data_IF_570920943383
#
_entry.id   IF_570920943383
#
_cell.length_a   1.000
_cell.length_b   1.000
_cell.length_c   1.000
_cell.angle_alpha   90.00
_cell.angle_beta   90.00
_cell.angle_gamma   90.00
#
_symmetry.space_group_name_H-M   'P 1'
#
loop_
_entity.id
_entity.type
_entity.pdbx_description
1 polymer ?
#
# COMPACT_ATOMS: atom_id res chain seq x y z
N UNK A 1 4.58 -9.95 12.15
CA UNK A 1 3.16 -9.77 12.79
C UNK A 1 2.37 -9.07 11.80
N UNK A 2 1.20 -9.40 11.68
CA UNK A 2 -0.22 -9.04 10.63
C UNK A 2 -0.51 -7.62 11.21
N UNK A 3 -0.99 -6.90 10.59
CA UNK A 3 -2.16 -5.84 10.85
C UNK A 3 -3.41 -5.77 9.91
N UNK A 4 -3.96 -5.77 11.27
CA UNK A 4 -5.51 -6.09 10.28
C UNK A 4 -6.25 -4.70 9.78
N UNK A 5 -6.78 -4.82 8.47
CA UNK A 5 -7.51 -3.81 7.85
C UNK A 5 -8.65 -3.77 8.33
N UNK A 6 -9.32 -2.35 8.37
CA UNK A 6 -10.21 -1.89 9.12
C UNK A 6 -11.46 -2.82 8.11
N UNK A 7 -11.45 -3.64 6.94
CA UNK A 7 -12.65 -3.61 6.09
C UNK A 7 -12.73 -5.35 6.31
N UNK A 8 -11.72 -5.98 7.06
CA UNK A 8 -11.94 -7.40 7.69
C UNK A 8 -12.47 -7.73 8.60
N UNK A 9 -13.64 -8.58 8.57
CA UNK A 9 -14.89 -8.75 9.97
C UNK A 9 -14.30 -9.01 10.79
N UNK A 10 -14.35 -9.09 11.62
CA UNK A 10 -14.01 -9.61 13.32
C UNK A 10 -14.61 -11.33 13.77
N UNK A 11 -13.55 -11.66 12.73
CA UNK A 11 -13.12 -13.09 12.61
C UNK A 11 -12.00 -13.69 13.08
N UNK A 12 -11.53 -14.58 14.24
CA UNK A 12 -10.28 -15.03 14.61
C UNK A 12 -9.78 -15.99 12.82
N UNK A 13 -8.69 -15.06 12.68
CA UNK A 13 -7.80 -15.68 11.70
C UNK A 13 -6.81 -16.52 12.13
N UNK A 14 -6.73 -17.60 11.02
CA UNK A 14 -5.33 -18.60 11.29
C UNK A 14 -4.35 -18.19 10.48
N UNK A 15 -3.18 -18.28 10.86
CA UNK A 15 -1.84 -18.91 10.00
C UNK A 15 -1.34 -19.92 10.06
N UNK A 16 -1.16 -21.05 9.20
CA UNK A 16 -0.95 -22.28 9.36
C UNK A 16 -1.59 -22.89 10.08
N UNK A 17 -2.63 -22.64 10.82
CA UNK A 17 -3.23 -23.56 12.07
C UNK A 17 -3.37 -23.20 13.12
N UNK A 18 -2.51 -21.49 13.34
CA UNK A 18 -2.25 -21.09 14.37
C UNK A 18 -2.74 -20.00 14.40
N UNK A 19 -4.27 -20.15 15.72
CA UNK A 19 -4.84 -18.56 15.79
C UNK A 19 -4.26 -17.17 15.89
N UNK A 20 -4.46 -16.80 15.57
CA UNK A 20 -3.39 -15.26 15.74
C UNK A 20 -4.03 -14.29 16.99
N UNK A 21 -3.39 -14.55 17.64
CA UNK A 21 -3.93 -13.76 19.02
C UNK A 21 -4.40 -11.97 18.87
N UNK A 22 -5.36 -11.03 18.40
CA UNK A 22 -5.52 -10.04 18.69
C UNK A 22 -4.76 -9.29 19.56
N UNK A 23 -3.93 -8.28 19.21
CA UNK A 23 -3.06 -7.36 20.51
C UNK A 23 -3.35 -5.93 19.99
N UNK A 24 -3.89 -5.37 20.91
CA UNK A 24 -3.99 -4.24 20.40
C UNK A 24 -2.69 -3.09 20.44
N UNK A 25 -1.68 -3.33 21.04
CA UNK A 25 0.03 -2.93 20.80
C UNK A 25 0.89 -3.78 21.19
N UNK A 26 2.07 -3.37 20.65
CA UNK A 26 2.99 -4.41 20.39
C UNK A 26 4.56 -3.73 20.71
N UNK A 27 5.74 -4.04 21.02
CA UNK A 27 6.77 -3.30 21.02
C UNK A 27 7.73 -3.76 19.46
N UNK A 28 8.05 -3.34 18.50
CA UNK A 28 8.66 -3.85 17.73
C UNK A 28 10.20 -2.82 17.92
N UNK A 29 11.35 -3.09 18.30
CA UNK A 29 12.28 -2.58 17.97
C UNK A 29 12.47 -1.10 19.00
N UNK A 30 11.91 -1.44 20.03
CA UNK A 30 11.48 -0.54 20.59
C UNK A 30 10.77 0.74 20.58
N UNK A 31 9.94 0.20 19.79
CA UNK A 31 8.93 1.30 19.22
C UNK A 31 7.53 1.08 19.43
N UNK A 32 6.52 1.76 20.18
CA UNK A 32 5.52 1.27 20.07
C UNK A 32 4.21 1.19 18.87
N UNK A 33 3.70 0.10 18.55
CA UNK A 33 2.84 -0.13 17.16
C UNK A 33 1.37 -0.51 18.14
N UNK A 34 0.68 0.42 17.37
CA UNK A 34 -0.44 0.16 17.88
C UNK A 34 -1.26 -0.09 17.02
N UNK A 35 -2.36 -1.34 16.78
CA UNK A 35 -2.44 -1.82 15.58
C UNK A 35 -3.51 -1.24 14.78
N UNK A 36 -4.15 -0.13 15.46
CA UNK A 36 -5.40 1.17 15.16
C UNK A 36 -4.44 1.80 14.90
N UNK A 37 -3.48 2.80 14.93
CA UNK A 37 -3.42 3.89 14.81
C UNK A 37 -2.63 3.79 13.17
N UNK A 38 -1.49 2.98 13.07
CA UNK A 38 -0.45 2.93 11.60
C UNK A 38 -1.86 2.52 10.73
N UNK A 39 -2.85 2.03 10.27
CA UNK A 39 -3.21 1.37 9.01
C UNK A 39 -3.77 3.02 8.50
N UNK A 40 -4.09 4.27 8.99
CA UNK A 40 -4.50 5.18 8.74
C UNK A 40 -3.18 5.99 8.15
N UNK A 41 -2.13 5.72 9.04
CA UNK A 41 -0.83 6.56 8.87
C UNK A 41 0.11 5.99 7.53
N UNK A 42 -0.03 4.77 7.62
CA UNK A 42 1.27 3.68 6.60
C UNK A 42 0.08 4.31 4.93
N UNK A 43 -1.09 4.17 4.86
CA UNK A 43 -1.95 4.48 3.64
C UNK A 43 -1.54 5.79 3.33
N UNK A 44 -1.21 7.05 4.22
CA UNK A 44 -1.31 8.51 4.46
C UNK A 44 0.05 7.95 3.93
N UNK A 45 1.20 7.38 4.08
CA UNK A 45 3.07 7.61 3.93
C UNK A 45 3.13 7.11 2.26
N UNK A 46 1.89 5.86 2.16
CA UNK A 46 1.82 5.06 1.11
C UNK A 46 1.10 5.92 -0.34
N UNK A 47 0.32 6.71 0.28
CA UNK A 47 -0.30 7.82 -0.43
C UNK A 47 0.64 8.65 -0.92
N UNK A 48 1.69 9.22 0.05
CA UNK A 48 2.14 10.40 -0.31
C UNK A 48 3.75 10.10 -1.11
N UNK A 49 3.89 8.70 -0.63
CA UNK A 49 4.92 8.15 -1.74
C UNK A 49 4.57 8.10 -3.47
N UNK A 50 3.10 7.50 -3.69
CA UNK A 50 2.93 7.16 -5.20
C UNK A 50 2.69 8.65 -5.19
N UNK A 51 1.82 9.36 -4.74
CA UNK A 51 1.84 10.76 -5.20
C UNK A 51 2.79 11.91 -5.71
N UNK A 52 4.09 11.20 -4.89
CA UNK A 52 5.60 11.58 -5.69
C UNK A 52 6.02 11.11 -6.89
N UNK A 53 6.07 9.94 -7.41
CA UNK A 53 5.84 9.38 -8.42
C UNK A 53 5.42 9.95 -9.18
N UNK A 54 3.92 10.04 -9.11
CA UNK A 54 2.76 9.98 -10.00
C UNK A 54 2.99 11.34 -10.63
N UNK A 55 3.47 12.78 -9.78
CA UNK A 55 3.98 13.97 -10.19
C UNK A 55 5.17 13.92 -10.97
N UNK A 56 6.07 12.78 -10.67
CA UNK A 56 7.29 12.74 -11.69
C UNK A 56 6.67 12.18 -13.09
N UNK A 57 5.96 11.34 -12.88
CA UNK A 57 5.40 10.87 -14.43
C UNK A 57 4.58 11.44 -15.04
N UNK A 58 3.81 12.12 -14.73
CA UNK A 58 2.97 13.58 -14.98
C UNK A 58 3.49 14.46 -15.79
N UNK A 59 4.24 14.91 -15.69
CA UNK A 59 5.54 15.70 -15.94
C UNK A 59 6.23 15.10 -17.61
N UNK A 60 6.48 14.10 -17.66
CA UNK A 60 7.09 13.22 -18.32
C UNK A 60 6.11 13.08 -19.91
N UNK A 61 4.51 12.82 -18.95
CA UNK A 61 3.97 12.09 -19.78
C UNK A 61 3.38 13.78 -20.75
N UNK A 62 2.99 14.85 -20.05
CA UNK A 62 2.77 16.26 -20.75
C UNK A 62 3.87 16.48 -21.59
N UNK A 63 5.22 16.46 -21.55
CA UNK A 63 6.56 16.95 -22.43
C UNK A 63 5.78 16.35 -23.72
N UNK A 64 5.47 14.90 -23.59
CA UNK A 64 5.24 13.65 -24.32
C UNK A 64 4.41 13.96 -25.45
N UNK A 65 4.43 14.73 -26.39
CA UNK A 65 3.61 14.46 -27.23
C UNK A 65 3.13 13.39 -28.51
N UNK A 66 4.06 12.45 -28.31
CA UNK A 66 3.80 11.04 -28.77
C UNK A 66 2.89 10.31 -28.43
N UNK A 67 1.68 10.10 -29.11
CA UNK A 67 0.41 9.53 -28.23
C UNK A 67 0.72 7.77 -27.91
N UNK A 68 1.83 7.17 -28.88
CA UNK A 68 2.10 6.11 -28.88
C UNK A 68 3.68 5.53 -27.63
N UNK A 69 4.35 6.81 -27.39
CA UNK A 69 4.89 6.69 -26.54
C UNK A 69 4.40 6.98 -25.32
N UNK A 70 3.37 7.68 -25.24
CA UNK A 70 2.46 7.77 -23.77
C UNK A 70 2.19 6.35 -23.81
N UNK A 71 1.61 5.59 -24.22
CA UNK A 71 0.82 4.47 -24.28
C UNK A 71 2.24 3.32 -23.60
N UNK A 72 3.07 3.27 -24.57
CA UNK A 72 4.22 2.36 -23.97
C UNK A 72 5.06 2.65 -22.43
N UNK A 73 4.89 4.30 -21.97
CA UNK A 73 5.35 4.75 -20.60
C UNK A 73 4.38 4.30 -19.87
N UNK A 74 3.53 3.94 -19.83
CA UNK A 74 2.52 3.55 -18.85
C UNK A 74 2.45 1.66 -19.07
N UNK A 75 2.64 1.34 -19.86
CA UNK A 75 2.63 -0.11 -20.14
C UNK A 75 3.49 -0.97 -19.90
N UNK A 76 4.77 -0.19 -19.49
CA UNK A 76 6.30 -0.71 -19.36
C UNK A 76 6.65 -0.76 -18.33
N UNK A 77 6.24 0.61 -17.40
CA UNK A 77 5.91 0.76 -15.94
C UNK A 77 4.43 -0.51 -15.23
N UNK A 78 5.34 -1.43 -15.50
CA UNK A 78 4.69 -2.73 -14.54
C UNK A 78 4.19 -2.03 -13.21
N UNK A 79 3.33 -1.16 -12.93
CA UNK A 79 2.94 -0.62 -11.46
C UNK A 79 2.28 -1.51 -10.86
N UNK A 80 2.26 -3.25 -11.04
CA UNK A 80 1.97 -4.01 -10.41
C UNK A 80 2.81 -4.26 -8.50
N UNK A 81 4.14 -3.36 -8.22
CA UNK A 81 4.25 -3.12 -7.32
C UNK A 81 4.30 -2.28 -6.29
N UNK A 82 3.41 -1.02 -6.90
CA UNK A 82 3.18 -0.14 -6.48
C UNK A 82 1.02 -0.09 -5.87
N UNK A 83 0.67 -0.69 -7.00
CA UNK A 83 -1.13 -0.57 -7.03
C UNK A 83 -1.59 -1.73 -6.77
N UNK A 84 -0.85 -2.76 -6.29
CA UNK A 84 -1.05 -4.24 -6.36
C UNK A 84 -1.89 -4.14 -4.83
N UNK A 85 -3.04 -3.20 -4.87
CA UNK A 85 -4.04 -3.05 -3.51
C UNK A 85 -5.65 -2.86 -4.65
N UNK A 86 -5.29 -3.55 -6.10
CA UNK A 86 -6.81 -3.40 -6.53
C UNK A 86 -7.19 -4.40 -5.75
N UNK A 87 -8.69 -4.24 -4.86
CA UNK A 87 -9.28 -4.58 -4.59
C UNK A 87 -10.22 -5.77 -5.80
N UNK A 88 -10.51 -6.76 -5.38
CA UNK A 88 -11.48 -7.91 -5.30
C UNK A 88 -12.52 -7.81 -4.55
#
# INVERSE_FOLDING_TARGET
MFMRNGWVPDAPFSLNGTNISECSSYVYLGREVNMMNDLALELGRRKRAAWGAYKSIEDVVKKTKNTRLRAHLFNTTHVDKAFAFRSK
#
